data_IF_304672053093
#
_entry.id   IF_304672053093
#
_cell.length_a   1.000
_cell.length_b   1.000
_cell.length_c   1.000
_cell.angle_alpha   90.00
_cell.angle_beta   90.00
_cell.angle_gamma   90.00
#
_symmetry.space_group_name_H-M   'P 1'
#
loop_
_entity.id
_entity.type
_entity.pdbx_description
1 polymer ?
#
# COMPACT_ATOMS: atom_id res chain seq x y z
N UNK A 1 4.97 -20.50 0.27
CA UNK A 1 6.02 -19.50 0.40
C UNK A 1 6.60 -18.92 -1.50
N UNK A 2 6.69 -19.87 -2.47
CA UNK A 2 7.82 -19.10 -3.99
C UNK A 2 6.67 -18.66 -4.36
N UNK A 3 5.29 -18.50 -4.49
CA UNK A 3 4.17 -17.93 -4.78
C UNK A 3 4.47 -16.15 -4.35
N UNK A 4 4.56 -15.86 -3.49
CA UNK A 4 4.56 -14.81 -2.65
C UNK A 4 5.50 -14.12 -2.40
N UNK A 5 6.69 -14.56 -3.13
CA UNK A 5 8.15 -13.59 -2.92
C UNK A 5 8.22 -13.72 -4.80
N UNK A 6 7.49 -13.86 -5.57
CA UNK A 6 7.82 -13.93 -6.90
C UNK A 6 6.76 -12.53 -7.21
N UNK A 7 5.84 -12.57 -6.07
CA UNK A 7 4.87 -11.28 -6.27
C UNK A 7 5.31 -9.95 -5.72
N UNK A 8 6.08 -10.27 -4.32
CA UNK A 8 6.53 -8.78 -3.80
C UNK A 8 7.55 -8.43 -4.61
N UNK A 9 8.42 -9.24 -5.28
CA UNK A 9 9.75 -8.81 -6.04
C UNK A 9 9.40 -8.13 -6.95
N UNK A 10 8.50 -8.67 -7.63
CA UNK A 10 8.05 -7.41 -9.30
C UNK A 10 7.29 -6.88 -8.63
N UNK A 11 6.20 -6.62 -7.70
CA UNK A 11 5.92 -5.06 -7.07
C UNK A 11 7.20 -4.08 -6.83
N UNK A 12 7.97 -4.81 -6.00
CA UNK A 12 9.46 -4.27 -5.91
C UNK A 12 9.69 -3.24 -6.99
N UNK A 13 10.04 -3.88 -8.27
CA UNK A 13 10.40 -3.75 -9.33
C UNK A 13 9.53 -2.48 -10.37
N UNK A 14 8.38 -2.55 -10.14
CA UNK A 14 7.18 -1.82 -10.85
C UNK A 14 7.18 -0.64 -9.73
N UNK A 15 7.27 -0.67 -8.79
CA UNK A 15 7.69 0.88 -7.39
C UNK A 15 8.68 1.40 -7.69
N UNK A 16 9.77 1.11 -8.29
CA UNK A 16 11.01 1.85 -8.80
C UNK A 16 10.76 2.36 -9.87
N UNK A 17 10.10 1.72 -11.18
CA UNK A 17 10.29 2.21 -12.18
C UNK A 17 8.98 3.56 -11.97
N UNK A 18 7.65 3.21 -11.84
CA UNK A 18 6.65 4.43 -11.10
C UNK A 18 6.16 4.27 -9.77
N UNK A 19 6.35 4.79 -9.27
CA UNK A 19 6.30 5.28 -7.81
C UNK A 19 4.96 6.00 -7.62
N UNK A 20 4.41 6.48 -8.70
CA UNK A 20 3.18 7.36 -8.92
C UNK A 20 2.15 6.07 -8.42
N UNK A 21 2.58 4.87 -9.22
CA UNK A 21 1.12 3.93 -8.78
C UNK A 21 0.79 3.91 -7.34
N UNK A 22 1.61 4.51 -6.22
CA UNK A 22 1.56 3.85 -5.05
C UNK A 22 0.22 5.38 -4.91
N UNK A 23 0.25 6.38 -5.07
CA UNK A 23 -0.98 7.27 -4.65
C UNK A 23 -2.07 6.65 -5.31
N UNK A 24 -2.20 5.85 -6.73
CA UNK A 24 -3.47 5.69 -7.29
C UNK A 24 -4.26 5.44 -6.67
N UNK A 25 -5.67 5.51 -6.97
CA UNK A 25 -6.95 5.10 -6.08
C UNK A 25 -7.46 3.93 -6.60
N UNK A 26 -8.13 3.34 -6.20
CA UNK A 26 -9.51 2.30 -7.08
C UNK A 26 -10.94 3.00 -6.86
N UNK A 27 -11.98 2.88 -6.86
CA UNK A 27 -13.20 3.57 -6.85
C UNK A 27 -13.77 3.69 -5.44
N UNK A 28 -13.47 3.13 -4.73
CA UNK A 28 -13.30 3.59 -3.21
C UNK A 28 -12.33 4.92 -2.57
N UNK A 29 -11.58 5.03 -3.46
CA UNK A 29 -10.82 5.90 -3.26
C UNK A 29 -9.40 4.92 -2.42
N UNK A 30 -9.21 3.77 -2.40
CA UNK A 30 -8.49 2.86 -1.44
C UNK A 30 -7.19 3.03 -2.49
N UNK A 31 -6.23 3.32 -1.64
CA UNK A 31 -4.59 3.06 -2.14
C UNK A 31 -4.22 1.79 -1.96
N UNK A 32 -3.19 1.34 -2.59
CA UNK A 32 -2.30 -0.38 -2.27
C UNK A 32 -2.11 -0.54 -1.03
N UNK A 33 -2.08 0.52 0.07
CA UNK A 33 -1.82 0.71 1.54
C UNK A 33 -2.76 0.50 2.48
N UNK A 34 -4.34 0.64 1.97
CA UNK A 34 -5.57 0.45 2.44
C UNK A 34 -5.55 -0.55 2.67
N UNK A 35 -5.59 -1.75 1.43
CA UNK A 35 -6.09 -2.90 0.89
C UNK A 35 -5.10 -3.57 1.58
N UNK A 36 -3.49 -3.58 1.94
CA UNK A 36 -2.93 -4.54 2.18
C UNK A 36 -3.06 -4.62 3.67
N UNK A 37 -3.24 -3.41 4.09
CA UNK A 37 -3.45 -3.16 5.84
C UNK A 37 -4.73 -3.73 6.04
N UNK A 38 -6.12 -3.84 5.45
CA UNK A 38 -7.25 -4.45 5.69
C UNK A 38 -7.01 -5.99 5.52
N UNK A 39 -6.09 -6.78 4.81
CA UNK A 39 -5.86 -7.89 4.91
C UNK A 39 -4.88 -8.17 5.00
N UNK A 40 -4.11 -7.28 6.39
CA UNK A 40 -3.08 -8.25 7.19
C UNK A 40 -2.38 -8.55 6.54
N UNK A 41 -1.41 -7.99 5.45
CA UNK A 41 -0.50 -8.91 4.37
C UNK A 41 1.34 -8.14 5.08
N UNK A 42 1.32 -7.92 6.39
CA UNK A 42 2.37 -7.25 6.78
C UNK A 42 3.69 -7.14 5.93
N UNK A 43 4.21 -8.13 4.99
CA UNK A 43 5.16 -8.06 4.30
C UNK A 43 5.30 -7.33 3.16
N UNK A 44 4.11 -7.52 2.35
CA UNK A 44 3.74 -5.88 1.48
C UNK A 44 3.52 -4.59 1.86
N UNK A 45 2.74 -4.73 3.40
CA UNK A 45 2.65 -3.05 4.01
C UNK A 45 4.19 -2.23 4.12
N UNK A 46 4.87 -3.47 4.84
CA UNK A 46 6.98 -3.18 5.14
C UNK A 46 7.21 -2.54 3.58
N UNK A 47 7.14 -3.27 2.55
CA UNK A 47 7.41 -3.28 0.94
C UNK A 47 7.31 -1.52 0.52
N UNK A 48 5.72 -0.98 0.88
CA UNK A 48 5.27 -0.09 0.84
C UNK A 48 5.73 1.28 1.57
N UNK A 49 5.85 1.00 2.52
CA UNK A 49 6.58 2.05 3.61
C UNK A 49 7.60 1.95 3.49
N UNK A 50 9.00 0.92 2.73
CA UNK A 50 9.95 1.08 2.29
C UNK A 50 10.42 1.89 1.30
N UNK A 51 9.61 2.73 0.45
CA UNK A 51 9.35 3.84 -0.65
C UNK A 51 9.91 4.96 0.31
N UNK A 52 10.32 5.81 -0.84
CA UNK A 52 11.04 7.06 -0.95
C UNK A 52 10.04 7.88 0.35
N UNK A 53 10.46 8.66 1.00
CA UNK A 53 9.73 9.03 2.38
C UNK A 53 8.86 10.24 2.19
N UNK A 54 8.34 10.91 0.69
CA UNK A 54 7.61 11.84 0.18
C UNK A 54 6.62 10.94 -0.17
N UNK A 55 6.34 9.84 -0.96
CA UNK A 55 5.57 8.72 -0.98
C UNK A 55 4.65 8.17 -0.13
N UNK A 56 5.73 7.84 0.98
CA UNK A 56 5.16 7.11 2.42
C UNK A 56 4.54 8.17 3.25
N UNK A 57 4.58 9.37 3.37
CA UNK A 57 4.00 10.44 3.91
C UNK A 57 3.00 10.49 3.29
N UNK A 58 2.51 10.67 1.67
CA UNK A 58 1.75 10.87 1.10
C UNK A 58 0.50 9.37 1.45
N UNK A 59 1.10 8.06 0.72
CA UNK A 59 0.06 7.42 1.70
C UNK A 59 0.03 6.83 2.53
N UNK A 60 0.46 7.44 4.15
CA UNK A 60 -0.06 7.24 4.91
C UNK A 60 -1.12 8.50 5.92
N UNK A 61 -1.18 9.63 5.00
CA UNK A 61 -1.95 10.59 4.65
C UNK A 61 -3.68 10.16 4.16
N UNK A 62 -2.99 9.97 3.22
CA UNK A 62 -4.25 9.56 1.93
C UNK A 62 -5.43 8.72 2.85
N UNK A 63 -6.99 8.94 2.53
CA UNK A 63 -7.92 8.48 3.03
C UNK A 63 -8.83 7.86 1.85
N UNK A 64 -9.37 7.07 2.02
CA UNK A 64 -10.40 6.18 1.52
C UNK A 64 -12.04 7.25 1.43
N UNK A 65 -13.01 6.58 0.72
CA UNK A 65 -14.47 7.09 0.60
C UNK A 65 -15.20 7.63 1.90
N UNK A 66 -14.75 6.62 3.17
CA UNK A 66 -15.06 7.31 3.87
C UNK A 66 -14.21 7.83 4.78
N UNK A 67 -13.13 8.48 4.38
CA UNK A 67 -12.14 9.09 5.21
C UNK A 67 -11.24 8.61 6.10
N UNK A 68 -10.88 6.80 6.10
CA UNK A 68 -10.18 6.36 7.04
C UNK A 68 -9.02 6.17 5.75
N UNK A 69 -8.20 6.02 6.59
CA UNK A 69 -6.82 5.91 6.48
C UNK A 69 -6.04 4.32 6.46
N UNK A 70 -5.09 4.01 6.04
CA UNK A 70 -4.65 2.46 6.15
C UNK A 70 -5.09 1.72 7.40
N UNK A 71 -4.26 2.91 8.47
CA UNK A 71 -4.09 2.51 9.66
C UNK A 71 -5.75 2.25 10.53
N UNK A 72 -6.85 2.96 9.80
CA UNK A 72 -7.93 3.00 10.54
C UNK A 72 -8.61 1.37 10.09
N UNK A 73 -8.14 1.36 8.60
CA UNK A 73 -8.03 -0.28 7.78
C UNK A 73 -7.80 -1.65 8.75
N UNK A 74 -6.37 -1.34 9.03
CA UNK A 74 -5.70 -2.51 9.99
C UNK A 74 -5.98 -2.95 11.30
N UNK A 75 -7.58 -1.97 11.94
CA UNK A 75 -7.62 -2.07 13.42
C UNK A 75 -8.97 -2.77 13.35
N UNK A 76 -9.85 -2.59 11.75
CA UNK A 76 -10.43 -3.27 11.85
C UNK A 76 -11.17 -4.37 11.27
N UNK A 77 -9.49 -5.11 11.36
CA UNK A 77 -9.35 -6.98 10.92
C UNK A 77 -9.67 -7.67 12.14
#
# INVERSE_FOLDING_TARGET
MAAHYGRSHFASEVLKITPALLCHQNKKNETALHIEANEGRIEVVHLLLSMEEHYKEMLMTMTDENGDTALHKSVRS
#
